data_IF_332212824187
#
_entry.id   IF_332212824187
#
_cell.length_a   1.000
_cell.length_b   1.000
_cell.length_c   1.000
_cell.angle_alpha   90.00
_cell.angle_beta   90.00
_cell.angle_gamma   90.00
#
_symmetry.space_group_name_H-M   'P 1'
#
loop_
_entity.id
_entity.type
_entity.pdbx_description
1 polymer ?
#
# COMPACT_ATOMS: atom_id res chain seq x y z
N UNK A 1 -3.76 -0.53 -21.69
CA UNK A 1 -2.71 -1.45 -20.17
C UNK A 1 -2.66 -2.43 -21.22
N UNK A 2 -1.40 -2.86 -21.09
CA UNK A 2 -0.36 -3.82 -21.48
C UNK A 2 -0.51 -4.91 -20.63
N UNK A 3 -1.70 -5.26 -19.79
CA UNK A 3 -2.21 -6.41 -19.46
C UNK A 3 -3.40 -6.86 -19.15
N UNK A 4 -4.35 -7.15 -18.75
CA UNK A 4 -5.42 -7.43 -19.41
C UNK A 4 -6.16 -6.59 -18.89
N UNK A 5 -7.43 -6.95 -20.14
CA UNK A 5 -8.74 -5.83 -19.76
C UNK A 5 -9.35 -5.56 -18.51
N UNK A 6 -10.31 -4.82 -18.06
CA UNK A 6 -11.24 -5.14 -17.68
C UNK A 6 -12.70 -5.77 -17.39
N UNK A 7 -12.94 -6.66 -18.46
CA UNK A 7 -13.35 -7.63 -18.68
C UNK A 7 -12.97 -8.77 -18.45
N UNK A 8 -11.76 -9.30 -18.42
CA UNK A 8 -10.95 -10.26 -18.53
C UNK A 8 -10.35 -10.00 -16.73
N UNK A 9 -10.14 -8.92 -15.78
CA UNK A 9 -10.31 -8.77 -14.74
C UNK A 9 -11.32 -9.48 -14.19
N UNK A 10 -12.44 -8.39 -14.60
CA UNK A 10 -13.92 -9.13 -13.57
C UNK A 10 -13.94 -10.47 -14.01
N UNK A 11 -13.90 -11.01 -14.98
CA UNK A 11 -13.75 -13.03 -14.54
C UNK A 11 -13.76 -13.56 -13.68
N UNK A 12 -11.85 -13.03 -13.76
CA UNK A 12 -11.20 -13.40 -12.54
C UNK A 12 -11.59 -13.30 -10.88
N UNK A 13 -11.98 -11.90 -11.32
CA UNK A 13 -12.68 -11.56 -9.51
C UNK A 13 -13.75 -12.18 -9.42
N UNK A 14 -14.95 -12.69 -10.17
CA UNK A 14 -16.07 -13.52 -10.18
C UNK A 14 -15.96 -15.04 -9.74
N UNK A 15 -14.56 -15.24 -9.98
CA UNK A 15 -14.39 -16.99 -10.07
C UNK A 15 -13.79 -16.64 -8.51
N UNK A 16 -13.00 -15.78 -7.87
CA UNK A 16 -12.24 -15.31 -6.70
C UNK A 16 -13.72 -15.42 -5.62
N UNK A 17 -14.55 -14.80 -6.18
CA UNK A 17 -15.67 -14.38 -4.95
C UNK A 17 -16.69 -15.63 -4.93
N UNK A 18 -16.54 -16.58 -6.31
CA UNK A 18 -17.21 -18.09 -6.06
C UNK A 18 -16.50 -18.88 -4.88
N UNK A 19 -15.29 -18.65 -4.87
CA UNK A 19 -14.33 -19.48 -3.63
C UNK A 19 -14.47 -18.51 -2.53
N UNK A 20 -15.06 -17.51 -2.11
CA UNK A 20 -14.97 -16.62 -0.88
C UNK A 20 -13.40 -16.18 -0.82
N UNK A 21 -12.60 -16.00 -2.44
CA UNK A 21 -11.26 -15.40 -1.84
C UNK A 21 -11.33 -13.78 -1.98
N UNK A 22 -10.80 -12.85 -1.35
CA UNK A 22 -10.28 -11.81 -1.48
C UNK A 22 -9.38 -11.48 -2.61
N UNK A 23 -9.90 -10.41 -3.01
CA UNK A 23 -8.99 -9.82 -4.53
C UNK A 23 -8.23 -8.35 -3.98
N UNK A 24 -7.35 -8.36 -4.92
CA UNK A 24 -6.67 -7.16 -5.25
C UNK A 24 -6.27 -6.74 -6.49
N UNK A 25 -5.75 -5.87 -7.03
CA UNK A 25 -5.90 -5.65 -8.24
C UNK A 25 -4.67 -4.03 -8.05
N UNK A 26 -3.64 -4.44 -9.29
CA UNK A 26 -2.88 -3.73 -9.79
C UNK A 26 -3.51 -2.46 -11.47
N UNK A 27 -3.71 -1.55 -10.75
CA UNK A 27 -4.95 -0.42 -11.00
C UNK A 27 -3.70 0.79 -11.10
N UNK A 28 -4.40 1.46 -12.35
CA UNK A 28 -4.21 2.28 -13.46
C UNK A 28 -3.03 3.11 -12.89
N UNK A 29 -1.60 2.27 -13.17
CA UNK A 29 -0.63 3.00 -13.50
C UNK A 29 0.18 3.52 -14.69
N UNK A 30 -0.43 3.01 -15.73
CA UNK A 30 -0.04 3.34 -17.13
C UNK A 30 -1.38 4.05 -17.68
N UNK A 31 -2.60 3.71 -17.46
CA UNK A 31 -3.67 4.55 -17.91
C UNK A 31 -5.00 4.60 -17.22
N UNK A 32 -6.01 5.34 -17.06
CA UNK A 32 -6.76 4.82 -16.85
C UNK A 32 -7.95 4.48 -17.41
N UNK A 33 -8.49 3.03 -17.03
CA UNK A 33 -9.38 1.88 -17.29
C UNK A 33 -10.39 1.57 -16.41
N UNK A 34 -10.31 2.51 -15.51
CA UNK A 34 -11.32 2.26 -13.96
C UNK A 34 -11.28 0.65 -13.53
N UNK A 35 -10.12 0.18 -13.47
CA UNK A 35 -9.41 -0.99 -12.67
C UNK A 35 -9.86 -0.81 -11.26
N UNK A 36 -9.65 0.44 -10.75
CA UNK A 36 -9.90 1.21 -9.02
C UNK A 36 -11.68 0.73 -8.58
N UNK A 37 -12.06 1.20 -9.61
CA UNK A 37 -13.54 1.42 -9.46
C UNK A 37 -14.04 0.04 -9.82
N UNK A 38 -13.39 -0.99 -10.61
CA UNK A 38 -13.79 -1.94 -10.89
C UNK A 38 -13.55 -3.20 -9.28
N UNK A 39 -11.98 -2.82 -8.75
CA UNK A 39 -12.19 -3.39 -7.51
C UNK A 39 -12.48 -2.73 -6.37
N UNK A 40 -12.95 -1.79 -6.38
CA UNK A 40 -14.02 -0.99 -5.28
C UNK A 40 -15.20 -1.50 -5.81
N UNK A 41 -15.66 -2.21 -6.56
CA UNK A 41 -17.12 -2.86 -6.62
C UNK A 41 -17.02 -4.64 -6.52
N UNK A 42 -16.23 -4.98 -5.82
CA UNK A 42 -15.98 -6.35 -5.49
C UNK A 42 -15.13 -6.32 -4.71
N UNK A 43 -15.36 -4.97 -4.02
CA UNK A 43 -14.28 -5.11 -2.12
C UNK A 43 -13.26 -5.68 -2.15
N UNK A 44 -12.34 -5.12 -3.26
CA UNK A 44 -11.02 -5.37 -3.05
C UNK A 44 -10.28 -5.11 -2.15
N UNK A 45 -9.17 -5.76 -0.94
CA UNK A 45 -8.72 -5.30 -0.16
C UNK A 45 -7.57 -3.91 -0.62
N UNK A 46 -6.69 -4.08 -1.76
CA UNK A 46 -6.02 -2.80 -2.49
C UNK A 46 -6.25 -2.75 -3.85
N UNK A 47 -6.37 -1.88 -4.52
CA UNK A 47 -6.12 -1.50 -5.26
C UNK A 47 -4.30 -0.35 -5.69
N UNK A 48 -3.61 -1.17 -6.32
CA UNK A 48 -2.27 -0.58 -6.48
C UNK A 48 -1.57 -0.16 -7.21
N UNK A 49 -0.50 0.74 -6.91
CA UNK A 49 -0.13 2.48 -7.72
C UNK A 49 -1.19 3.29 -7.56
N UNK A 50 -1.84 3.65 -8.51
CA UNK A 50 -2.97 4.29 -8.84
C UNK A 50 -2.49 5.85 -9.64
N UNK A 51 -1.46 5.67 -9.97
CA UNK A 51 -0.85 7.20 -11.04
C UNK A 51 -2.25 7.65 -11.49
N UNK A 52 -2.82 7.09 -12.03
CA UNK A 52 -4.19 7.34 -13.53
C UNK A 52 -5.25 7.49 -12.31
N UNK A 53 -5.42 7.30 -11.59
CA UNK A 53 -6.86 7.14 -11.04
C UNK A 53 -7.36 8.95 -10.85
N UNK A 54 -8.69 8.83 -11.40
CA UNK A 54 -8.94 10.11 -11.46
C UNK A 54 -9.71 10.56 -10.13
N UNK A 55 -9.54 12.04 -10.10
CA UNK A 55 -10.18 12.53 -8.79
C UNK A 55 -11.62 12.25 -8.39
N UNK A 56 -12.27 12.34 -9.46
CA UNK A 56 -13.41 12.36 -9.55
C UNK A 56 -13.85 10.76 -9.14
N UNK A 57 -13.15 9.88 -9.38
CA UNK A 57 -13.34 8.19 -8.88
C UNK A 57 -13.45 8.06 -7.32
N UNK A 58 -12.40 9.09 -6.69
CA UNK A 58 -11.90 8.77 -5.57
C UNK A 58 -13.09 8.48 -4.50
N UNK A 59 -14.14 9.26 -4.56
CA UNK A 59 -15.43 8.77 -3.74
C UNK A 59 -16.40 7.63 -3.22
N UNK A 60 -16.13 7.11 -4.96
CA UNK A 60 -16.21 5.82 -5.09
C UNK A 60 -15.67 4.65 -4.71
N UNK A 61 -14.26 4.67 -4.80
CA UNK A 61 -13.10 4.04 -4.63
C UNK A 61 -13.22 3.87 -3.00
N UNK A 62 -13.51 5.20 -2.26
CA UNK A 62 -13.32 5.42 -0.57
C UNK A 62 -14.32 4.70 -0.23
N UNK A 63 -15.34 5.10 -0.32
CA UNK A 63 -17.05 4.26 -0.30
C UNK A 63 -16.38 2.71 0.02
N UNK A 64 -15.91 2.10 -0.86
CA UNK A 64 -15.92 0.95 -0.78
C UNK A 64 -14.74 0.07 0.49
N UNK A 65 -14.07 1.12 0.83
CA UNK A 65 -13.49 1.23 1.72
C UNK A 65 -11.77 0.15 1.39
N UNK A 66 -11.77 0.22 0.00
CA UNK A 66 -10.33 -0.33 -0.21
C UNK A 66 -9.00 0.24 -0.32
N UNK A 67 -8.16 -0.06 0.09
CA UNK A 67 -6.68 0.64 0.34
C UNK A 67 -5.90 0.81 -0.90
N UNK A 68 -5.66 2.23 -0.97
CA UNK A 68 -4.54 2.51 -1.89
C UNK A 68 -3.20 2.32 -1.53
N UNK A 69 -2.57 1.44 -2.20
CA UNK A 69 -1.55 0.89 -2.04
C UNK A 69 -0.12 1.76 -2.89
N UNK A 70 0.73 2.73 -2.77
CA UNK A 70 1.98 3.48 -3.00
C UNK A 70 2.86 2.49 -3.52
N UNK A 71 3.75 2.67 -4.89
CA UNK A 71 4.71 1.75 -4.87
C UNK A 71 5.87 2.68 -5.35
N UNK A 72 6.38 3.36 -3.85
CA UNK A 72 7.29 4.47 -4.80
C UNK A 72 9.18 3.89 -5.21
N UNK A 73 8.82 2.52 -5.40
CA UNK A 73 10.24 2.22 -5.86
C UNK A 73 10.03 2.05 -7.47
N UNK A 74 9.09 1.63 -7.94
CA UNK A 74 8.07 1.65 -9.20
C UNK A 74 8.01 3.05 -10.12
N UNK A 75 7.65 4.21 -9.44
CA UNK A 75 7.39 5.14 -9.70
C UNK A 75 8.83 5.47 -9.82
N UNK A 76 9.91 5.59 -8.75
CA UNK A 76 11.35 6.19 -9.20
C UNK A 76 11.79 5.49 -10.33
N UNK A 77 11.92 3.96 -10.44
CA UNK A 77 12.52 3.61 -11.46
C UNK A 77 11.94 3.43 -12.85
N UNK A 78 10.66 3.39 -13.19
CA UNK A 78 10.35 3.68 -14.34
C UNK A 78 10.37 5.36 -14.49
N UNK A 79 10.55 6.34 -13.70
CA UNK A 79 10.60 7.70 -14.06
C UNK A 79 9.00 8.18 -14.16
N UNK A 80 8.45 7.58 -13.63
CA UNK A 80 6.89 8.07 -13.64
C UNK A 80 6.57 9.89 -13.38
N UNK A 81 5.62 10.55 -13.62
CA UNK A 81 5.75 12.01 -13.49
C UNK A 81 4.00 11.97 -12.89
N UNK A 82 3.38 11.74 -13.28
CA UNK A 82 1.78 11.72 -12.92
C UNK A 82 1.79 11.03 -11.65
N UNK A 83 1.47 11.99 -9.71
CA UNK A 83 0.92 11.46 -9.21
C UNK A 83 -0.17 10.82 -9.13
N UNK A 84 -0.67 9.93 -8.16
CA UNK A 84 -2.01 9.50 -7.40
C UNK A 84 -2.38 10.63 -6.98
N UNK A 85 -3.80 11.02 -6.95
CA UNK A 85 -4.22 12.36 -6.70
C UNK A 85 -4.78 12.16 -4.84
N UNK A 86 -3.08 12.33 -4.40
CA UNK A 86 -2.90 12.35 -2.68
C UNK A 86 -4.00 13.49 -2.15
N UNK A 87 -4.22 14.27 -2.17
CA UNK A 87 -5.14 15.40 -2.00
C UNK A 87 -6.77 14.47 -1.91
N UNK A 88 -7.36 14.00 -2.68
CA UNK A 88 -8.28 13.51 -2.60
C UNK A 88 -8.22 12.25 -2.05
N UNK A 89 -7.22 11.59 -1.93
CA UNK A 89 -7.76 10.60 -1.07
C UNK A 89 -7.60 10.83 0.30
N UNK A 90 -6.89 11.56 0.63
CA UNK A 90 -7.03 11.81 2.03
C UNK A 90 -7.92 12.88 2.35
N UNK A 91 -8.79 13.68 1.28
CA UNK A 91 -10.31 14.25 1.50
C UNK A 91 -11.43 13.44 1.80
N UNK A 92 -10.94 12.42 1.25
CA UNK A 92 -12.18 11.25 1.13
C UNK A 92 -11.45 9.94 2.62
N UNK A 93 -10.66 10.25 2.73
CA UNK A 93 -10.15 9.18 3.98
C UNK A 93 -9.83 7.90 3.44
N UNK A 94 -9.26 8.06 2.66
CA UNK A 94 -8.93 6.48 2.06
C UNK A 94 -7.32 6.06 2.88
N UNK A 95 -7.48 5.07 2.80
CA UNK A 95 -6.63 4.32 3.79
C UNK A 95 -5.12 3.96 3.10
N UNK A 96 -3.95 4.43 3.09
CA UNK A 96 -3.07 4.38 2.39
C UNK A 96 -1.89 3.68 2.80
N UNK A 97 -1.61 2.79 2.22
CA UNK A 97 -0.19 1.51 2.28
C UNK A 97 0.80 2.00 1.67
N UNK A 98 1.98 2.12 1.73
CA UNK A 98 3.26 1.12 1.38
C UNK A 98 3.72 0.15 1.20
N UNK A 99 4.11 -0.23 0.16
CA UNK A 99 4.56 -1.17 -0.72
C UNK A 99 6.26 -0.69 -1.19
N UNK A 100 7.00 -1.90 -1.34
CA UNK A 100 8.39 -1.98 -2.27
C UNK A 100 8.16 -2.51 -3.23
N UNK A 101 7.03 -3.09 -4.15
CA UNK A 101 7.21 -4.07 -5.26
C UNK A 101 7.94 -4.30 -5.37
N UNK A 102 8.86 -5.32 -4.55
CA UNK A 102 10.26 -6.05 -4.99
C UNK A 102 10.22 -6.78 -5.95
N UNK A 103 10.35 -6.38 -7.11
CA UNK A 103 10.51 -7.34 -8.43
C UNK A 103 11.56 -6.81 -9.14
N UNK A 104 12.85 -7.33 -10.00
CA UNK A 104 14.09 -7.38 -10.97
C UNK A 104 13.64 -6.40 -12.35
N UNK A 105 12.51 -6.57 -12.35
CA UNK A 105 11.81 -5.34 -13.62
C UNK A 105 11.68 -4.10 -13.19
N UNK A 106 10.81 -3.68 -12.57
CA UNK A 106 10.44 -2.17 -12.44
C UNK A 106 10.75 -1.94 -10.94
N UNK A 107 10.75 -2.77 -9.71
CA UNK A 107 10.99 -2.20 -8.49
C UNK A 107 12.24 -3.15 -7.70
N UNK A 108 13.43 -2.63 -7.99
CA UNK A 108 14.69 -3.58 -7.17
C UNK A 108 14.76 -3.14 -5.61
N UNK A 109 13.70 -2.51 -4.96
CA UNK A 109 13.52 -1.92 -3.52
C UNK A 109 12.66 -3.12 -2.56
N UNK A 110 14.30 -3.92 -1.98
CA UNK A 110 13.70 -4.69 -0.96
C UNK A 110 14.12 -4.29 0.75
N UNK A 111 13.82 -2.85 0.90
CA UNK A 111 14.24 -2.11 2.03
C UNK A 111 12.49 -1.18 2.51
N UNK A 112 11.69 -1.80 3.42
CA UNK A 112 10.49 -0.81 3.84
C UNK A 112 10.56 0.18 4.08
N UNK A 113 11.92 0.81 4.80
CA UNK A 113 12.01 1.73 5.24
C UNK A 113 12.55 2.62 3.98
N UNK A 114 13.25 2.46 2.85
CA UNK A 114 13.90 3.44 1.89
C UNK A 114 12.50 3.39 1.35
N UNK A 115 11.32 2.66 1.27
CA UNK A 115 9.95 2.78 0.87
C UNK A 115 9.46 3.96 1.16
N UNK A 116 9.26 3.64 2.86
CA UNK A 116 8.71 5.25 3.22
C UNK A 116 9.71 6.37 3.55
N UNK A 117 10.57 6.27 3.37
CA UNK A 117 11.54 7.59 2.90
C UNK A 117 11.25 8.22 1.32
N UNK A 118 11.11 7.05 0.49
CA UNK A 118 10.55 7.70 -0.89
C UNK A 118 9.83 8.33 -1.35
N UNK A 119 8.03 7.37 -0.14
CA UNK A 119 6.94 7.69 -0.51
C UNK A 119 6.80 9.24 0.47
N UNK A 120 7.66 9.87 1.43
CA UNK A 120 7.66 10.83 2.24
C UNK A 120 8.29 11.82 0.48
N UNK A 121 9.11 11.72 -0.33
CA UNK A 121 9.42 12.60 -1.14
C UNK A 121 8.89 13.10 -2.25
N UNK A 122 8.10 11.29 -3.12
CA UNK A 122 7.74 10.94 -4.31
C UNK A 122 5.94 11.65 -4.33
N UNK A 123 5.36 11.32 -3.37
CA UNK A 123 4.02 11.41 -3.02
C UNK A 123 4.06 12.50 -2.07
N UNK A 124 4.45 13.03 -0.97
CA UNK A 124 4.37 14.04 -0.11
C UNK A 124 3.88 13.95 0.95
N UNK A 125 3.56 12.33 1.41
CA UNK A 125 3.81 11.44 3.13
C UNK A 125 4.09 12.51 4.14
N UNK A 126 3.31 12.75 4.92
CA UNK A 126 4.06 12.90 6.04
C UNK A 126 4.76 11.40 7.05
N UNK A 127 5.16 11.37 7.29
CA UNK A 127 6.12 10.51 8.39
C UNK A 127 5.23 9.36 9.15
N UNK A 128 4.14 9.66 10.01
CA UNK A 128 2.78 9.59 10.45
C UNK A 128 2.61 8.90 9.34
N UNK A 129 1.92 8.91 8.34
CA UNK A 129 1.72 8.66 7.05
C UNK A 129 2.44 7.22 6.43
N UNK A 130 3.44 7.60 6.67
CA UNK A 130 4.46 6.65 6.08
C UNK A 130 4.12 5.45 6.71
N UNK A 131 4.58 5.71 8.21
CA UNK A 131 4.32 4.74 9.19
C UNK A 131 3.12 4.05 9.56
N UNK A 132 1.88 4.45 9.66
CA UNK A 132 0.69 4.19 9.32
C UNK A 132 0.58 3.19 8.30
N UNK A 133 0.95 3.35 6.79
CA UNK A 133 0.91 3.13 5.42
C UNK A 133 1.65 1.79 5.42
N UNK A 134 2.94 1.23 6.53
CA UNK A 134 3.83 0.15 6.33
C UNK A 134 3.27 -0.56 7.56
N UNK A 135 2.16 -0.12 8.74
CA UNK A 135 1.63 -0.92 9.76
C UNK A 135 0.12 -1.29 9.76
N UNK A 136 -0.65 -0.51 10.31
CA UNK A 136 -2.21 -0.61 10.12
C UNK A 136 -2.53 -0.27 8.67
N UNK A 137 -2.36 0.46 7.79
CA UNK A 137 -2.71 0.29 6.01
C UNK A 137 -2.35 -0.89 5.75
N UNK A 138 -0.86 -1.09 5.80
CA UNK A 138 -0.71 -2.22 4.82
C UNK A 138 -1.48 -3.52 5.41
N UNK A 139 -1.32 -3.66 6.95
CA UNK A 139 -2.43 -4.65 7.41
C UNK A 139 -3.90 -5.02 6.79
N UNK A 140 -4.20 -3.62 6.80
CA UNK A 140 -5.96 -3.90 6.33
C UNK A 140 -5.96 -4.19 4.84
N UNK A 141 -4.86 -3.61 4.48
CA UNK A 141 -4.45 -3.91 2.26
C UNK A 141 -4.15 -5.84 2.47
N UNK A 142 -4.43 -6.56 3.21
CA UNK A 142 -3.29 -7.77 3.07
C UNK A 142 -4.73 -8.59 4.01
N UNK A 143 -5.73 -7.77 4.50
CA UNK A 143 -7.26 -8.31 5.35
C UNK A 143 -6.78 -9.13 6.40
N UNK A 144 -5.56 -8.43 7.26
CA UNK A 144 -5.11 -8.85 8.55
C UNK A 144 -5.36 -7.97 9.78
N UNK A 145 -6.23 -7.03 9.15
CA UNK A 145 -6.69 -5.58 10.23
C UNK A 145 -7.05 -6.36 11.58
N UNK A 146 -6.89 -5.98 13.16
CA UNK A 146 -7.03 -6.17 14.07
C UNK A 146 -6.32 -7.69 14.83
N UNK A 147 -5.11 -8.00 13.86
CA UNK A 147 -4.60 -9.37 13.74
C UNK A 147 -2.92 -8.82 14.10
N UNK A 148 -2.65 -7.79 13.21
CA UNK A 148 -1.46 -7.15 13.18
C UNK A 148 -1.37 -5.54 12.59
N UNK A 149 -0.40 -5.14 12.27
CA UNK A 149 0.37 -3.97 12.29
C UNK A 149 -0.57 -2.43 12.99
N UNK A 150 -0.65 -2.67 14.73
CA UNK A 150 -0.96 -2.35 15.69
C UNK A 150 -0.82 -2.68 17.11
N UNK A 151 -0.32 -1.85 17.76
CA UNK A 151 -0.40 -2.14 19.20
C UNK A 151 -1.25 -2.12 20.22
N UNK A 152 -2.09 -3.33 19.95
CA UNK A 152 -3.44 -3.25 20.79
C UNK A 152 -3.55 -4.31 21.80
N UNK A 153 -4.16 -4.48 22.90
CA UNK A 153 -4.33 -5.53 23.73
C UNK A 153 -4.93 -6.67 22.92
N UNK A 154 -4.62 -7.96 23.02
CA UNK A 154 -4.85 -8.93 21.93
C UNK A 154 -4.70 -8.98 20.61
N UNK A 155 -3.84 -8.25 20.09
CA UNK A 155 -3.02 -8.54 18.91
C UNK A 155 -2.16 -9.41 18.79
N UNK A 156 -1.29 -9.87 17.57
CA UNK A 156 -0.49 -10.41 17.76
C UNK A 156 1.21 -9.85 17.91
N UNK A 157 2.03 -10.13 18.70
CA UNK A 157 3.41 -9.57 19.24
C UNK A 157 4.24 -9.62 18.13
N UNK A 158 4.07 -9.27 17.01
CA UNK A 158 5.17 -9.22 15.71
C UNK A 158 5.39 -7.94 15.90
N UNK A 159 6.41 -7.73 16.31
CA UNK A 159 6.62 -6.25 17.05
C UNK A 159 8.44 -5.84 16.63
N UNK A 160 8.26 -4.89 15.72
CA UNK A 160 9.92 -4.23 15.70
C UNK A 160 10.43 -3.01 16.86
N UNK A 161 11.62 -3.29 17.37
CA UNK A 161 12.11 -2.68 18.55
C UNK A 161 13.18 -1.41 17.25
N UNK A 162 12.97 -0.39 17.30
CA UNK A 162 13.98 0.52 16.38
C UNK A 162 14.82 1.31 17.65
N UNK A 163 16.17 1.31 16.91
CA UNK A 163 17.37 2.59 17.96
C UNK A 163 17.21 3.98 16.90
N UNK A 164 16.09 4.46 17.57
CA UNK A 164 15.70 5.66 16.54
C UNK A 164 15.53 6.70 18.35
N UNK A 165 15.59 7.78 18.16
CA UNK A 165 15.15 9.14 18.97
C UNK A 165 14.04 9.20 18.95
N UNK A 166 13.10 9.52 17.40
CA UNK A 166 11.74 9.72 17.51
C UNK A 166 11.42 8.83 15.90
N UNK A 167 9.91 8.64 15.73
CA UNK A 167 9.43 7.50 15.04
C UNK A 167 9.65 8.10 13.53
N UNK A 168 9.76 9.40 13.31
CA UNK A 168 10.13 10.57 11.69
C UNK A 168 11.61 10.05 11.06
N UNK A 169 12.43 9.40 12.44
CA UNK A 169 13.78 8.92 11.67
C UNK A 169 13.85 7.49 10.81
N UNK A 170 12.65 6.87 10.73
CA UNK A 170 12.28 5.59 10.16
C UNK A 170 12.12 6.25 8.63
N UNK A 171 11.15 7.14 8.34
CA UNK A 171 11.24 7.53 7.08
C UNK A 171 12.62 8.77 6.60
N UNK A 172 13.28 8.83 7.58
CA UNK A 172 14.50 10.05 6.92
C UNK A 172 15.79 9.34 6.39
N UNK A 173 16.29 8.34 7.29
CA UNK A 173 17.59 7.77 6.71
C UNK A 173 17.03 6.82 5.78
N UNK A 174 18.06 7.34 4.54
CA UNK A 174 18.38 6.46 3.37
C UNK A 174 19.03 5.58 3.78
N UNK A 175 19.03 4.52 3.03
CA UNK A 175 19.56 2.61 3.87
C UNK A 175 20.73 2.47 4.84
N UNK A 176 19.92 3.29 5.85
CA UNK A 176 19.89 2.65 7.19
C UNK A 176 19.07 1.50 7.56
N UNK A 177 19.77 0.90 8.76
CA UNK A 177 18.95 -0.32 9.59
C UNK A 177 19.22 0.22 10.92
N UNK A 178 18.12 0.82 11.33
CA UNK A 178 18.35 1.10 13.22
C UNK A 178 17.26 -0.04 13.89
N UNK A 179 16.86 -1.15 13.30
CA UNK A 179 16.84 -1.93 13.63
C UNK A 179 17.05 -3.42 14.71
N UNK A 180 16.43 -2.67 16.38
CA UNK A 180 17.38 -3.21 17.15
C UNK A 180 16.97 -4.48 17.78
N UNK A 181 15.92 -4.85 17.52
CA UNK A 181 15.01 -6.44 17.99
C UNK A 181 13.86 -6.65 17.28
N UNK A 182 13.78 -7.89 16.97
CA UNK A 182 12.35 -7.98 16.10
C UNK A 182 11.88 -9.52 17.42
N UNK A 183 10.48 -8.70 17.97
CA UNK A 183 10.06 -10.15 18.74
C UNK A 183 8.91 -10.49 17.65
N UNK A 184 8.74 -11.94 17.71
CA UNK A 184 7.87 -12.12 16.95
C UNK A 184 7.10 -13.43 17.60
N UNK A 185 5.75 -13.56 17.76
CA UNK A 185 4.61 -14.46 18.65
C UNK A 185 5.61 -15.85 18.66
N UNK A 186 6.40 -16.53 20.04
CA UNK A 186 6.34 -17.73 20.17
C UNK A 186 8.28 -17.39 20.65
N UNK A 187 8.94 -16.97 19.80
CA UNK A 187 10.35 -17.07 20.75
C UNK A 187 10.91 -15.05 20.59
N UNK A 188 11.38 -15.31 20.96
CA UNK A 188 12.95 -13.96 21.13
C UNK A 188 13.42 -14.79 20.16
N UNK A 189 13.87 -14.28 19.14
CA UNK A 189 14.98 -14.41 17.99
C UNK A 189 16.00 -13.07 18.07
#
# INVERSE_FOLDING_TARGET
SIGFSPAQIERVFKAAQSLSLPVKLHAEQLSDLKGSLLAARYSALSADHLEFLAEEDVPEFAAAGTVAVLLPGAFYMLKETKLPPMEALRQHGVDIAIATDCNPGSSPLSSILTAMTMSCIEFGLTPEEALSGTTRCAAKALGLSGQYGEIVAGARAELAVWDVGHPAELSYWMGGTPLYQRLATGALK
#
